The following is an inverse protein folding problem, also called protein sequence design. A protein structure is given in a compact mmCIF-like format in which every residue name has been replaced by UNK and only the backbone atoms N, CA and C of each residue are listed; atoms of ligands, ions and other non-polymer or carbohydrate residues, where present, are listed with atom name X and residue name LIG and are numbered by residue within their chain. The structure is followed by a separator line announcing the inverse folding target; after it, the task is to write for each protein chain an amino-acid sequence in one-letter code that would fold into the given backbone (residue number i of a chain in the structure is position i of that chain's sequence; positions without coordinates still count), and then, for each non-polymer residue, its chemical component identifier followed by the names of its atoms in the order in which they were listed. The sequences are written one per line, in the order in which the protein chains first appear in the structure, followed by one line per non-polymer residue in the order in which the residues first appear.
data_IF_445926174550
#
_entry.id   IF_445926174550
#
_cell.length_a   1.000
_cell.length_b   1.000
_cell.length_c   1.000
_cell.angle_alpha   90.00
_cell.angle_beta   90.00
_cell.angle_gamma   90.00
#
_symmetry.space_group_name_H-M   'P 1'
#
loop_
_entity.id
_entity.type
_entity.pdbx_description
1 polymer ?
#
# COMPACT_ATOMS: atom_id res chain seq x y z
N UNK A 1 29.01 -20.12 -49.07
CA UNK A 1 28.64 -20.76 -47.80
C UNK A 1 28.74 -20.12 -46.27
N UNK A 2 26.93 -20.38 -46.24
CA UNK A 2 26.35 -19.57 -45.23
C UNK A 2 25.39 -19.91 -44.57
N UNK A 3 25.50 -20.54 -43.41
CA UNK A 3 24.58 -21.35 -42.10
C UNK A 3 25.01 -21.05 -41.43
N UNK A 4 24.18 -19.74 -40.78
CA UNK A 4 24.00 -19.23 -39.31
C UNK A 4 23.44 -20.45 -38.34
N UNK A 5 24.33 -21.34 -37.72
CA UNK A 5 23.71 -21.99 -36.47
C UNK A 5 22.64 -21.53 -35.92
N UNK A 6 21.50 -22.44 -35.99
CA UNK A 6 20.53 -22.36 -35.65
C UNK A 6 20.65 -21.13 -33.92
N UNK A 7 19.82 -20.16 -33.66
CA UNK A 7 19.61 -19.60 -32.73
C UNK A 7 19.07 -20.87 -31.71
N UNK A 8 19.66 -21.15 -30.69
CA UNK A 8 19.04 -22.40 -29.77
C UNK A 8 17.99 -21.01 -29.07
N UNK A 9 16.78 -21.91 -28.75
CA UNK A 9 16.03 -21.48 -27.71
C UNK A 9 16.24 -21.26 -26.12
N UNK A 10 17.10 -19.77 -26.20
CA UNK A 10 16.91 -19.82 -24.50
C UNK A 10 15.87 -19.16 -23.89
N UNK A 11 14.86 -19.69 -24.40
CA UNK A 11 13.04 -18.65 -24.12
C UNK A 11 12.40 -19.42 -22.81
N UNK A 12 12.76 -20.47 -22.26
CA UNK A 12 12.03 -21.09 -21.28
C UNK A 12 12.36 -21.10 -20.19
N UNK A 13 13.15 -20.74 -19.73
CA UNK A 13 13.61 -20.68 -18.18
C UNK A 13 13.42 -19.15 -17.54
N UNK A 14 13.55 -18.15 -18.75
CA UNK A 14 13.41 -16.77 -18.39
C UNK A 14 11.50 -16.38 -17.88
N UNK A 15 11.15 -17.43 -18.89
CA UNK A 15 9.40 -16.69 -19.26
C UNK A 15 9.15 -17.89 -17.50
N UNK A 16 9.83 -18.84 -17.21
CA UNK A 16 8.86 -19.44 -16.39
C UNK A 16 9.37 -18.57 -14.67
N UNK A 17 10.56 -18.09 -14.86
CA UNK A 17 11.24 -16.96 -13.47
C UNK A 17 10.20 -15.92 -13.58
N UNK A 18 10.06 -15.46 -14.74
CA UNK A 18 8.46 -14.09 -14.95
C UNK A 18 7.37 -14.45 -14.26
N UNK A 19 7.45 -16.10 -14.83
CA UNK A 19 5.64 -16.34 -14.12
C UNK A 19 5.67 -16.64 -12.46
N UNK A 20 6.83 -17.34 -11.69
CA UNK A 20 7.15 -17.41 -10.61
C UNK A 20 6.58 -15.95 -9.93
N UNK A 21 7.71 -14.90 -10.69
CA UNK A 21 7.39 -14.00 -9.81
C UNK A 21 6.28 -13.20 -9.53
N UNK A 22 5.46 -13.13 -10.91
CA UNK A 22 4.04 -12.52 -10.83
C UNK A 22 3.00 -13.35 -10.13
N UNK A 23 3.28 -14.93 -10.21
CA UNK A 23 2.40 -15.71 -9.29
C UNK A 23 1.95 -14.98 -7.31
N UNK A 24 3.60 -14.79 -7.20
CA UNK A 24 3.67 -14.63 -5.37
C UNK A 24 3.30 -13.24 -4.87
N UNK A 25 2.99 -12.72 -6.14
CA UNK A 25 2.57 -10.79 -5.40
C UNK A 25 0.51 -11.10 -5.10
N UNK A 26 0.90 -11.13 -3.96
CA UNK A 26 -0.64 -10.75 -3.27
C UNK A 26 -1.06 -9.94 -3.43
N UNK A 27 -2.32 -9.40 -4.15
CA UNK A 27 -3.24 -8.41 -4.94
C UNK A 27 -4.64 -8.11 -3.87
N UNK A 28 -3.37 -7.15 -2.84
CA UNK A 28 -4.54 -6.43 -2.05
C UNK A 28 -4.30 -4.84 -2.69
N UNK A 29 -5.55 -4.60 -1.66
CA UNK A 29 -5.70 -2.86 -2.32
C UNK A 29 -4.67 -2.28 -1.04
N UNK A 30 -4.07 -1.45 -1.54
CA UNK A 30 -3.04 -0.44 -0.72
C UNK A 30 -3.10 0.19 0.79
N UNK A 31 -4.12 0.39 0.88
CA UNK A 31 -5.02 0.86 2.27
C UNK A 31 -6.42 0.15 2.13
N UNK A 32 -6.88 -0.17 3.45
CA UNK A 32 -8.28 0.12 4.29
C UNK A 32 -9.14 0.79 4.09
N UNK A 33 -10.66 0.92 3.51
CA UNK A 33 -11.24 2.17 3.60
C UNK A 33 -12.45 1.88 4.38
N UNK A 34 -12.38 2.69 5.45
CA UNK A 34 -13.17 2.19 6.42
C UNK A 34 -14.60 2.54 6.11
N UNK A 35 -15.68 1.90 6.71
CA UNK A 35 -17.16 1.27 6.12
C UNK A 35 -17.26 2.00 7.58
N UNK A 36 -17.00 2.11 8.46
CA UNK A 36 -17.61 2.48 9.60
C UNK A 36 -17.09 3.98 9.96
N UNK A 37 -18.40 4.57 10.90
CA UNK A 37 -17.59 5.89 11.56
C UNK A 37 -16.65 5.54 12.54
N UNK A 38 -16.20 6.88 13.10
CA UNK A 38 -15.09 6.51 14.15
C UNK A 38 -15.59 6.59 15.34
N UNK A 39 -15.25 5.67 16.52
CA UNK A 39 -15.75 5.68 17.43
C UNK A 39 -15.31 6.87 18.97
N UNK A 40 -16.24 7.95 19.43
CA UNK A 40 -15.79 8.97 19.80
C UNK A 40 -15.96 8.75 21.31
N UNK A 41 -14.99 9.26 22.26
CA UNK A 41 -15.04 8.82 23.20
C UNK A 41 -15.15 10.11 23.90
N UNK A 42 -15.33 11.50 23.47
CA UNK A 42 -15.59 12.67 23.94
C UNK A 42 -16.78 13.51 23.59
N UNK A 43 -17.72 13.70 24.12
CA UNK A 43 -18.72 14.92 23.30
C UNK A 43 -18.15 16.22 23.03
N UNK A 44 -18.92 16.85 22.54
CA UNK A 44 -18.57 18.44 21.65
C UNK A 44 -18.09 19.08 22.87
N UNK A 45 -18.86 19.29 24.22
CA UNK A 45 -18.27 20.15 25.32
C UNK A 45 -16.98 19.32 25.80
N UNK A 46 -16.67 18.32 25.98
CA UNK A 46 -15.41 17.55 25.97
C UNK A 46 -13.89 17.92 25.03
N UNK A 47 -14.68 18.37 23.80
CA UNK A 47 -14.02 18.56 22.65
C UNK A 47 -13.27 19.82 22.74
N UNK A 48 -14.24 20.65 23.09
CA UNK A 48 -13.97 22.35 23.11
C UNK A 48 -13.16 22.74 24.63
N UNK A 49 -13.70 21.60 25.82
CA UNK A 49 -12.49 21.79 26.84
C UNK A 49 -11.07 21.73 26.09
N UNK A 50 -10.73 20.65 25.90
CA UNK A 50 -9.16 20.77 25.35
C UNK A 50 -8.73 21.62 24.23
N UNK A 51 -9.75 22.24 23.22
CA UNK A 51 -9.59 22.96 22.46
C UNK A 51 -9.00 24.23 23.03
N UNK A 52 -9.83 24.98 24.35
CA UNK A 52 -9.33 26.09 25.06
C UNK A 52 -8.09 25.88 25.45
N UNK A 53 -8.06 24.45 26.59
CA UNK A 53 -6.77 24.61 26.90
C UNK A 53 -5.66 24.42 26.26
N UNK A 54 -5.53 23.57 24.76
CA UNK A 54 -4.35 24.35 24.00
C UNK A 54 -3.92 25.03 23.21
N UNK A 55 -5.32 26.11 23.23
CA UNK A 55 -5.30 27.50 23.02
C UNK A 55 -4.50 28.29 23.92
N UNK A 56 -4.59 27.73 25.36
CA UNK A 56 -3.90 28.32 26.58
C UNK A 56 -2.74 28.34 26.68
N UNK A 57 -2.41 26.95 26.58
CA UNK A 57 -1.21 26.70 26.81
C UNK A 57 0.22 27.13 25.34
N UNK A 58 -0.45 27.39 24.24
CA UNK A 58 0.58 27.80 22.94
C UNK A 58 0.41 28.76 22.97
N UNK A 59 -0.48 29.94 23.83
CA UNK A 59 -0.07 31.79 24.17
C UNK A 59 0.64 31.67 25.49
N UNK A 60 0.76 31.04 25.78
CA UNK A 60 2.11 31.20 27.18
C UNK A 60 3.74 30.81 26.66
#
# INVERSE_FOLDING_TARGET
MSEARGRRKSGGGRSARQASRAADTVTAPAFITRQLNPFEVLDEAGLELIERNADTILDE
#
